data_IF_943241735112
#
_entry.id   IF_943241735112
#
_cell.length_a   1.000
_cell.length_b   1.000
_cell.length_c   1.000
_cell.angle_alpha   90.00
_cell.angle_beta   90.00
_cell.angle_gamma   90.00
#
_symmetry.space_group_name_H-M   'P 1'
#
loop_
_entity.id
_entity.type
_entity.pdbx_description
1 polymer ?
#
# COMPACT_ATOMS: atom_id res chain seq x y z
N UNK A 1 6.43 26.50 1.32
CA UNK A 1 6.03 24.71 1.36
C UNK A 1 5.21 24.51 2.27
N UNK A 2 4.54 24.57 3.16
CA UNK A 2 3.08 23.86 4.16
C UNK A 2 2.28 24.11 2.58
N UNK A 3 1.92 25.18 2.16
CA UNK A 3 0.70 25.34 1.27
C UNK A 3 1.50 24.84 -0.15
N UNK A 4 2.48 24.53 -0.38
CA UNK A 4 2.61 23.81 -1.71
C UNK A 4 2.72 22.33 -1.51
N UNK A 5 2.83 22.04 -0.68
CA UNK A 5 2.90 20.44 -0.17
C UNK A 5 1.07 20.10 -0.23
N UNK A 6 0.60 21.26 0.59
CA UNK A 6 -1.18 20.78 0.33
C UNK A 6 -1.74 21.17 -0.70
N UNK A 7 -1.41 21.75 -1.68
CA UNK A 7 -1.56 21.79 -3.31
C UNK A 7 -0.97 20.69 -4.14
N UNK A 8 -0.11 19.82 -3.99
CA UNK A 8 0.06 19.31 -4.55
C UNK A 8 -0.96 17.90 -4.19
N UNK A 9 -0.66 17.60 -2.69
CA UNK A 9 -1.50 16.53 -2.24
C UNK A 9 -2.90 16.41 -2.88
N UNK A 10 -3.76 17.98 -2.99
CA UNK A 10 -5.47 17.95 -3.04
C UNK A 10 -5.17 17.48 -4.68
N UNK A 11 -4.02 17.30 -5.19
CA UNK A 11 -4.57 16.77 -6.67
C UNK A 11 -4.30 15.42 -6.63
N UNK A 12 -3.49 14.64 -5.65
CA UNK A 12 -3.21 12.87 -5.97
C UNK A 12 -4.05 12.26 -5.18
N UNK A 13 -4.50 11.68 -6.53
CA UNK A 13 -5.22 10.20 -6.30
C UNK A 13 -4.81 8.78 -6.11
N UNK A 14 -4.09 8.79 -6.10
CA UNK A 14 -3.01 7.35 -6.11
C UNK A 14 -1.92 7.72 -5.16
N UNK A 15 -1.98 6.61 -3.85
CA UNK A 15 -1.21 6.51 -2.89
C UNK A 15 -0.52 5.25 -2.72
N UNK A 16 0.58 5.19 -2.91
CA UNK A 16 1.13 3.97 -3.79
C UNK A 16 2.40 3.58 -2.21
N UNK A 17 2.62 2.72 -1.74
CA UNK A 17 3.09 2.78 -0.38
C UNK A 17 4.35 0.88 -0.54
N UNK A 18 5.20 0.94 -0.24
CA UNK A 18 6.18 -0.21 0.04
C UNK A 18 5.74 -1.11 1.42
N UNK A 19 5.40 -2.28 1.64
CA UNK A 19 5.19 -2.88 2.06
C UNK A 19 5.90 -3.53 3.91
N UNK A 20 7.50 -3.37 2.92
CA UNK A 20 8.16 -3.76 4.18
C UNK A 20 8.85 -2.52 5.08
N UNK A 21 9.19 -2.44 5.95
CA UNK A 21 10.12 -0.89 6.54
C UNK A 21 9.03 0.40 6.22
N UNK A 22 7.87 0.20 6.58
CA UNK A 22 6.51 1.15 5.62
C UNK A 22 5.62 0.87 6.35
N UNK A 23 4.82 0.02 6.29
CA UNK A 23 3.45 -0.25 6.30
C UNK A 23 3.46 -1.89 7.59
N UNK A 24 4.82 -2.13 7.10
CA UNK A 24 4.81 -3.47 8.53
C UNK A 24 6.55 -3.53 8.32
N UNK A 25 6.70 -3.30 10.14
CA UNK A 25 8.25 -3.40 10.59
C UNK A 25 8.63 -4.70 10.57
N UNK A 26 7.96 -5.49 10.33
CA UNK A 26 8.68 -6.89 11.17
C UNK A 26 8.33 -8.51 9.67
N UNK A 27 9.23 -9.10 8.78
CA UNK A 27 9.15 -9.72 7.68
C UNK A 27 8.29 -10.58 8.14
N UNK A 28 8.97 -11.14 9.66
CA UNK A 28 8.39 -12.58 10.51
C UNK A 28 7.22 -11.89 11.64
N UNK A 29 5.91 -11.72 10.74
CA UNK A 29 4.49 -11.65 11.55
C UNK A 29 4.19 -12.64 11.92
N UNK A 30 3.56 -13.13 13.09
CA UNK A 30 2.91 -14.46 13.68
C UNK A 30 1.40 -14.24 12.74
N UNK A 31 0.39 -15.48 12.61
CA UNK A 31 -0.78 -15.01 12.26
C UNK A 31 -1.32 -14.10 12.33
N UNK A 32 -1.97 -13.86 14.01
CA UNK A 32 -2.83 -12.95 14.65
C UNK A 32 -2.42 -11.85 14.65
N UNK A 33 -0.87 -11.28 13.92
CA UNK A 33 -0.17 -10.14 13.92
C UNK A 33 -0.63 -10.16 12.53
N UNK A 34 -0.27 -10.70 11.19
CA UNK A 34 -0.98 -10.93 9.77
C UNK A 34 -1.81 -10.23 9.62
N UNK A 35 -3.23 -11.04 10.85
CA UNK A 35 -4.74 -10.37 10.84
C UNK A 35 -5.02 -9.40 11.17
N UNK A 36 -4.28 -8.60 11.76
CA UNK A 36 -4.45 -6.99 12.58
C UNK A 36 -4.20 -6.45 11.29
N UNK A 37 -2.71 -6.18 10.41
CA UNK A 37 -2.47 -5.59 10.10
C UNK A 37 -2.83 -5.97 8.54
N UNK A 38 -3.79 -7.13 7.95
CA UNK A 38 -4.68 -7.06 7.28
C UNK A 38 -6.19 -6.37 7.61
N UNK A 39 -6.25 -6.17 8.64
CA UNK A 39 -7.94 -5.52 9.12
C UNK A 39 -7.66 -4.22 9.18
N UNK A 40 -6.39 -3.40 9.63
CA UNK A 40 -6.04 -2.00 9.53
C UNK A 40 -5.73 -1.50 8.13
N UNK A 41 -5.12 -2.10 7.45
CA UNK A 41 -5.53 -1.91 5.74
C UNK A 41 -6.49 -1.92 5.19
N UNK A 42 -7.74 -3.07 5.47
CA UNK A 42 -9.09 -2.88 5.04
C UNK A 42 -9.74 -1.93 5.34
N UNK A 43 -9.62 -1.10 7.05
CA UNK A 43 -10.35 -0.19 7.54
C UNK A 43 -9.57 1.13 6.60
N UNK A 44 -8.44 0.65 6.28
CA UNK A 44 -7.46 2.34 5.82
C UNK A 44 -8.07 2.35 4.49
N UNK A 45 -7.85 1.51 3.56
CA UNK A 45 -8.31 1.43 2.22
C UNK A 45 -9.43 1.67 2.22
N UNK A 46 -10.49 1.72 2.49
CA UNK A 46 -11.89 1.78 2.63
C UNK A 46 -12.29 2.82 2.77
N UNK A 47 -11.64 3.61 3.80
CA UNK A 47 -11.93 5.20 4.17
C UNK A 47 -11.29 6.18 3.27
N UNK A 48 -10.05 5.64 2.11
CA UNK A 48 -9.57 6.44 1.57
C UNK A 48 -10.11 6.16 -0.19
N UNK A 49 -10.99 5.58 -0.20
CA UNK A 49 -11.95 4.84 -1.20
C UNK A 49 -13.28 5.81 -1.34
N UNK A 50 -13.97 5.73 0.15
CA UNK A 50 -14.73 6.89 0.24
C UNK A 50 -14.65 8.38 -0.22
N UNK A 51 -13.56 9.08 -0.06
CA UNK A 51 -12.75 10.09 -0.69
C UNK A 51 -12.48 10.11 -1.93
N UNK A 52 -12.83 8.94 -2.68
CA UNK A 52 -12.65 8.83 -4.35
C UNK A 52 -10.60 8.34 -4.47
N UNK A 53 -9.97 8.58 -3.54
CA UNK A 53 -8.95 8.09 -3.25
C UNK A 53 -8.69 6.66 -3.77
N UNK A 54 -7.55 6.49 -4.34
CA UNK A 54 -7.06 4.95 -4.85
C UNK A 54 -5.47 4.10 -4.03
N UNK A 55 -5.85 3.06 -3.23
CA UNK A 55 -4.39 2.74 -2.13
C UNK A 55 -3.90 1.63 -2.82
N UNK A 56 -2.41 1.76 -3.16
CA UNK A 56 -1.77 0.35 -3.81
C UNK A 56 -0.40 0.09 -2.72
N UNK A 57 -0.23 -1.06 -2.80
CA UNK A 57 1.00 -1.19 -2.00
C UNK A 57 2.11 -1.78 -3.39
N UNK A 58 2.84 -1.81 -3.48
CA UNK A 58 4.18 -1.86 -4.32
C UNK A 58 5.32 -2.76 -3.72
N UNK A 59 5.84 -3.92 -3.39
CA UNK A 59 7.16 -4.41 -3.03
C UNK A 59 6.78 -5.42 -3.80
N UNK A 60 8.73 -5.95 -3.04
CA UNK A 60 9.90 -6.38 -4.06
C UNK A 60 9.56 -7.99 -2.87
N UNK A 61 8.48 -7.77 -2.36
CA UNK A 61 8.18 -8.82 -1.12
C UNK A 61 8.04 -10.39 -2.19
N UNK A 62 8.73 -11.62 -1.60
CA UNK A 62 8.13 -12.96 -2.44
C UNK A 62 6.66 -13.07 -2.04
N UNK A 63 6.10 -13.66 -3.05
CA UNK A 63 4.54 -14.17 -2.50
C UNK A 63 4.80 -15.38 -1.06
N UNK A 64 4.23 -14.95 -0.39
CA UNK A 64 3.98 -15.63 1.14
C UNK A 64 2.29 -15.38 1.67
N UNK A 65 2.30 -15.71 2.78
CA UNK A 65 0.50 -16.20 3.58
C UNK A 65 0.22 -14.56 3.71
N UNK A 66 0.60 -13.66 3.77
CA UNK A 66 0.54 -11.98 3.85
C UNK A 66 0.23 -11.40 2.21
N UNK A 67 1.13 -11.69 1.58
CA UNK A 67 0.71 -11.20 0.22
C UNK A 67 -0.47 -11.55 -0.11
N UNK A 68 -0.83 -13.42 0.23
CA UNK A 68 -1.74 -13.92 -0.74
C UNK A 68 -3.24 -13.47 0.36
N UNK A 69 -3.01 -13.24 1.69
CA UNK A 69 -4.21 -12.31 1.58
C UNK A 69 -4.47 -11.24 1.55
N UNK A 70 -3.61 -10.25 0.97
CA UNK A 70 -3.18 -8.55 0.49
C UNK A 70 -4.14 -8.84 -1.30
N UNK A 71 -3.59 -9.59 -1.26
CA UNK A 71 -4.17 -9.71 -2.78
C UNK A 71 -5.32 -9.87 -2.95
N UNK A 72 -6.57 -10.91 -1.54
CA UNK A 72 -7.86 -10.68 -1.67
C UNK A 72 -8.74 -9.55 -1.41
N UNK A 73 -7.90 -8.64 -0.97
CA UNK A 73 -8.33 -7.15 -0.12
C UNK A 73 -9.23 -6.47 -0.99
N UNK A 74 -10.36 -6.27 -1.00
CA UNK A 74 -10.93 -5.37 -2.16
C UNK A 74 -10.39 -4.01 -1.87
N UNK A 75 -10.22 -3.18 -2.74
CA UNK A 75 -9.69 -1.64 -2.91
C UNK A 75 -7.93 -2.00 -2.44
N UNK A 76 -7.70 -2.78 -2.56
CA UNK A 76 -5.85 -2.73 -2.27
C UNK A 76 -5.29 -3.08 -3.75
N UNK A 77 -4.36 -2.23 -4.34
CA UNK A 77 -3.71 -2.30 -5.69
C UNK A 77 -2.22 -2.87 -5.12
N UNK A 78 -2.63 -4.12 -5.27
CA UNK A 78 -0.98 -5.03 -4.59
C UNK A 78 -0.36 -5.60 -6.34
N UNK A 79 1.11 -4.74 -6.07
CA UNK A 79 2.28 -4.60 -7.70
C UNK A 79 3.51 -5.90 -6.44
N UNK A 80 3.16 -7.23 -6.75
CA UNK A 80 3.95 -7.46 -5.76
C UNK A 80 5.77 -8.20 -7.41
N UNK A 81 5.95 -6.75 -8.11
CA UNK A 81 6.82 -6.78 -8.82
C UNK A 81 8.02 -5.77 -8.88
N UNK A 82 9.00 -5.65 -9.02
CA UNK A 82 9.68 -4.58 -9.20
C UNK A 82 9.01 -3.43 -9.87
N UNK A 83 8.77 -2.34 -9.35
CA UNK A 83 8.12 -1.04 -10.15
C UNK A 83 10.07 -0.81 -10.51
N UNK A 84 10.62 -0.98 -11.97
CA UNK A 84 11.60 -0.43 -12.73
C UNK A 84 11.71 1.11 -12.67
N UNK A 85 11.85 1.46 -11.07
CA UNK A 85 12.04 2.92 -10.56
C UNK A 85 12.88 4.27 -11.90
N UNK A 86 13.36 3.44 -12.74
CA UNK A 86 14.70 4.08 -13.50
C UNK A 86 13.96 3.91 -15.47
N UNK A 87 13.09 3.52 -15.37
CA UNK A 87 12.78 3.77 -17.00
C UNK A 87 11.62 4.33 -16.83
N UNK A 88 10.82 4.83 -16.15
CA UNK A 88 9.72 5.64 -16.34
C UNK A 88 9.88 7.34 -16.59
N UNK A 89 11.19 7.54 -16.89
CA UNK A 89 11.87 9.01 -16.78
C UNK A 89 12.74 9.27 -18.65
N UNK A 90 11.76 8.87 -19.37
CA UNK A 90 11.90 9.20 -20.55
C UNK A 90 10.79 10.25 -21.69
#
# INVERSE_FOLDING_TARGET
>A
MKNELLKIISEVKLFLFDLDGVLVHKNNLTDEEKNVVIEELKIFCNELSKLGLKFGIVTARDKDSLITELEKVENIFLISSTLEKVNAVQ
#
